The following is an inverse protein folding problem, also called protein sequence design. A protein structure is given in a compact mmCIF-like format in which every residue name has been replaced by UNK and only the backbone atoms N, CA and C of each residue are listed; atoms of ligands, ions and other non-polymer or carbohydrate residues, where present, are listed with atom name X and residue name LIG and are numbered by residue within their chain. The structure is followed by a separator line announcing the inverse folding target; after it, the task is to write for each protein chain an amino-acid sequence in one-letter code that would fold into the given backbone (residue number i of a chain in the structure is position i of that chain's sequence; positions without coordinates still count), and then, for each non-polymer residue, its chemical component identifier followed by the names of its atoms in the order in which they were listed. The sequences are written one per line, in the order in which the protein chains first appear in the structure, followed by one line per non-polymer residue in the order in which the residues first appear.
data_IF_662703728984
#
_entry.id   IF_662703728984
#
_cell.length_a   1.000
_cell.length_b   1.000
_cell.length_c   1.000
_cell.angle_alpha   90.00
_cell.angle_beta   90.00
_cell.angle_gamma   90.00
#
_symmetry.space_group_name_H-M   'P 1'
#
loop_
_entity.id
_entity.type
_entity.pdbx_description
1 polymer ?
#
# COMPACT_ATOMS: atom_id res chain seq x y z
N UNK A 1 9.46 -12.07 -7.53
CA UNK A 1 8.75 -11.89 -8.12
C UNK A 1 8.53 -10.46 -7.32
N UNK A 2 9.12 -9.20 -7.62
CA UNK A 2 9.03 -7.85 -6.49
C UNK A 2 8.33 -7.03 -8.25
N UNK A 3 7.91 -7.44 -9.11
CA UNK A 3 8.18 -6.42 -10.77
C UNK A 3 6.79 -5.33 -10.56
N UNK A 4 5.61 -6.20 -10.49
CA UNK A 4 4.22 -5.43 -10.10
C UNK A 4 4.04 -4.46 -9.37
N UNK A 5 5.09 -4.87 -8.11
CA UNK A 5 4.61 -3.62 -6.98
C UNK A 5 5.73 -2.70 -7.14
N UNK A 6 6.69 -2.54 -8.15
CA UNK A 6 7.48 -1.16 -8.27
C UNK A 6 6.31 -0.47 -9.19
N UNK A 7 5.70 -1.17 -10.83
CA UNK A 7 4.64 -1.17 -11.68
C UNK A 7 3.61 -0.47 -11.13
N UNK A 8 2.81 -0.67 -9.98
CA UNK A 8 1.81 0.03 -9.31
C UNK A 8 2.37 1.04 -8.66
N UNK A 9 3.21 1.09 -7.87
CA UNK A 9 3.73 2.37 -7.48
C UNK A 9 4.55 2.92 -7.68
N UNK A 10 5.10 3.25 -9.18
CA UNK A 10 6.10 3.92 -9.73
C UNK A 10 4.35 4.90 -10.20
N UNK A 11 3.33 4.71 -10.30
CA UNK A 11 2.64 5.63 -10.59
C UNK A 11 1.60 6.10 -9.97
N UNK A 12 2.01 6.04 -8.74
CA UNK A 12 1.31 6.64 -7.32
C UNK A 12 1.81 7.67 -6.77
N UNK A 13 1.59 8.67 -7.11
CA UNK A 13 1.75 10.35 -6.70
C UNK A 13 1.51 10.05 -5.09
N UNK A 14 2.46 11.59 -4.70
CA UNK A 14 2.04 11.43 -3.08
C UNK A 14 0.80 11.66 -2.38
N UNK A 15 -0.10 12.29 -3.16
CA UNK A 15 -1.04 13.04 -2.63
C UNK A 15 -2.24 11.30 -2.81
N UNK A 16 -2.31 10.53 -3.74
CA UNK A 16 -2.34 8.85 -3.58
C UNK A 16 -1.78 7.95 -2.69
N UNK A 17 -0.77 8.44 -2.53
CA UNK A 17 -0.18 7.86 -1.51
C UNK A 17 -0.79 7.79 -0.17
N UNK A 18 -1.11 9.38 0.33
CA UNK A 18 -1.54 9.86 1.61
C UNK A 18 -2.99 9.92 1.97
N UNK A 19 -3.40 9.89 0.42
CA UNK A 19 -5.15 9.18 0.72
C UNK A 19 -5.21 7.48 1.14
N UNK A 20 -4.03 6.83 0.29
CA UNK A 20 -4.16 5.40 0.55
C UNK A 20 -4.06 5.29 2.02
N UNK A 21 -3.09 5.98 2.53
CA UNK A 21 -2.36 5.28 3.81
C UNK A 21 -3.76 6.04 4.89
N UNK A 22 -3.99 7.20 4.46
CA UNK A 22 -5.55 7.61 5.56
C UNK A 22 -6.34 7.02 5.44
N UNK A 23 -6.72 6.04 4.56
CA UNK A 23 -8.20 5.40 4.36
C UNK A 23 -7.50 3.97 5.01
N UNK A 24 -6.32 3.50 5.13
CA UNK A 24 -5.97 2.13 5.67
C UNK A 24 -5.94 2.50 6.92
N UNK A 25 -5.99 3.74 7.81
CA UNK A 25 -5.58 3.85 9.09
C UNK A 25 -4.94 3.64 9.76
N UNK A 26 -3.49 3.09 8.88
CA UNK A 26 -2.53 3.46 9.55
C UNK A 26 -1.15 3.97 10.08
N UNK A 27 -1.58 5.01 9.81
CA UNK A 27 -1.13 6.66 10.25
C UNK A 27 -1.94 7.36 11.15
N UNK A 28 -1.20 8.00 11.81
CA UNK A 28 -1.84 9.70 12.55
C UNK A 28 -2.01 10.63 11.46
N UNK A 29 -2.94 11.90 11.28
CA UNK A 29 -2.67 13.25 10.32
C UNK A 29 -1.15 13.56 10.49
N UNK A 30 -0.75 13.65 11.81
CA UNK A 30 0.38 14.48 11.54
C UNK A 30 1.87 13.64 10.55
N UNK A 31 2.05 12.20 10.70
CA UNK A 31 2.43 11.72 9.90
C UNK A 31 2.21 11.81 8.68
N UNK A 32 0.94 11.47 8.16
CA UNK A 32 0.93 12.09 6.98
C UNK A 32 1.22 13.69 5.96
N UNK A 33 0.87 14.27 7.13
CA UNK A 33 1.68 15.57 6.62
C UNK A 33 3.42 15.40 6.27
N UNK A 34 3.94 14.53 7.28
CA UNK A 34 5.69 14.58 6.92
C UNK A 34 5.69 14.18 5.61
N UNK A 35 5.00 13.14 4.81
CA UNK A 35 4.66 12.47 4.25
C UNK A 35 4.59 13.21 2.47
N UNK A 36 3.98 14.34 2.91
CA UNK A 36 3.58 15.52 1.93
C UNK A 36 4.28 16.21 1.87
N UNK A 37 4.67 16.50 2.95
CA UNK A 37 6.16 18.10 3.23
C UNK A 37 7.47 17.14 2.21
N UNK A 38 7.53 16.22 2.66
CA UNK A 38 8.90 15.48 2.20
C UNK A 38 7.93 14.88 0.53
N UNK A 39 7.43 15.10 -0.02
CA UNK A 39 6.91 14.65 -0.99
C UNK A 39 7.47 12.95 -1.61
N UNK A 40 7.14 12.46 -0.65
CA UNK A 40 7.38 10.94 -0.63
C UNK A 40 6.37 10.05 -1.39
N UNK A 41 6.07 9.82 -3.09
CA UNK A 41 5.56 9.22 -4.01
C UNK A 41 5.87 8.03 -3.24
N UNK A 42 4.91 6.82 -4.31
CA UNK A 42 4.35 5.89 -4.24
C UNK A 42 5.45 5.01 -3.77
N UNK A 43 6.55 5.03 -5.24
CA UNK A 43 7.59 4.31 -5.32
C UNK A 43 8.66 4.28 -4.45
N UNK A 44 9.34 5.69 -3.75
CA UNK A 44 9.82 5.75 -2.68
C UNK A 44 9.33 5.38 -1.33
N UNK A 45 8.24 4.84 -1.27
CA UNK A 45 7.60 4.23 0.09
C UNK A 45 7.68 3.08 -0.13
N UNK A 46 7.91 2.05 -1.34
CA UNK A 46 8.29 0.84 -1.39
C UNK A 46 9.41 0.43 -1.45
N UNK A 47 10.62 1.45 -1.75
CA UNK A 47 12.06 1.42 -1.86
C UNK A 47 12.40 2.17 -0.26
N UNK A 48 11.75 2.55 0.34
CA UNK A 48 12.52 2.95 2.00
C UNK A 48 12.46 1.63 2.67
N UNK A 49 13.75 1.88 3.23
CA UNK A 49 13.98 1.23 4.91
C UNK A 49 13.40 1.92 5.76
N UNK A 50 13.45 1.61 7.39
CA UNK A 50 12.95 1.84 8.33
C UNK A 50 13.57 3.46 8.78
N UNK A 51 15.08 3.27 8.46
CA UNK A 51 16.06 4.22 8.20
C UNK A 51 15.79 5.58 7.76
N UNK A 52 15.56 5.37 6.22
CA UNK A 52 14.71 6.35 5.63
C UNK A 52 13.93 7.29 6.01
N UNK A 53 12.99 6.44 6.26
CA UNK A 53 11.77 7.24 6.69
C UNK A 53 12.03 7.83 8.05
N UNK A 54 12.94 7.40 8.93
CA UNK A 54 13.24 8.22 10.43
C UNK A 54 14.06 9.42 9.87
N UNK A 55 14.91 9.31 8.86
CA UNK A 55 15.66 10.39 8.02
C UNK A 55 14.85 12.18 7.36
N UNK A 56 13.16 11.19 6.79
CA UNK A 56 12.19 12.20 6.82
C UNK A 56 11.62 12.86 7.74
N UNK A 57 12.19 12.43 9.18
CA UNK A 57 11.37 12.96 10.31
C UNK A 57 10.65 12.27 10.89
N UNK A 58 10.06 10.77 10.68
CA UNK A 58 9.28 10.23 11.45
C UNK A 58 10.02 9.43 12.70
N UNK A 59 8.91 9.61 13.30
CA UNK A 59 9.35 9.00 14.54
C UNK A 59 9.18 7.69 14.50
N UNK A 60 10.26 6.83 15.08
CA UNK A 60 10.48 5.25 15.09
C UNK A 60 9.30 4.50 14.65
N UNK A 61 8.26 4.72 15.52
CA UNK A 61 6.76 3.76 15.41
C UNK A 61 6.33 3.86 14.28
N UNK A 62 5.92 5.34 13.68
CA UNK A 62 5.49 5.07 12.48
C UNK A 62 6.36 4.93 11.35
N UNK A 63 7.84 5.02 11.17
CA UNK A 63 8.54 4.58 10.25
C UNK A 63 8.67 3.11 10.15
N UNK A 64 8.53 2.47 11.66
CA UNK A 64 8.49 1.06 11.78
C UNK A 64 7.50 0.18 11.13
N UNK A 65 6.32 1.40 10.67
CA UNK A 65 4.49 0.60 10.60
C UNK A 65 4.84 0.25 9.34
N UNK A 66 5.59 2.03 8.58
CA UNK A 66 5.49 2.08 6.89
C UNK A 66 6.45 1.18 6.35
N UNK A 67 7.25 0.49 6.65
CA UNK A 67 8.24 -0.29 6.56
C UNK A 67 7.80 -1.47 6.28
N UNK A 68 7.36 -2.04 7.34
CA UNK A 68 6.59 -3.27 7.73
C UNK A 68 5.42 -3.25 6.54
N UNK A 69 4.69 -2.23 5.96
CA UNK A 69 3.55 -2.46 5.38
C UNK A 69 3.97 -2.27 3.86
N UNK A 70 5.12 -1.70 3.61
CA UNK A 70 5.94 -2.02 2.49
C UNK A 70 6.22 -3.26 2.05
N UNK A 71 6.91 -3.56 2.52
CA UNK A 71 7.52 -5.20 2.88
C UNK A 71 6.47 -5.84 2.95
N UNK A 72 5.14 -6.37 3.63
CA UNK A 72 4.08 -7.16 3.25
C UNK A 72 3.49 -6.90 1.77
N UNK A 73 3.65 -5.38 1.21
CA UNK A 73 2.95 -5.57 0.14
C UNK A 73 3.91 -5.85 -1.08
N UNK A 74 4.90 -5.76 -1.13
CA UNK A 74 6.51 -6.35 -1.92
C UNK A 74 6.59 -8.35 -1.72
N UNK A 75 5.97 -8.80 -0.77
CA UNK A 75 6.18 -10.19 -0.45
C UNK A 75 4.76 -11.06 -0.42
N UNK A 76 3.37 -9.84 -0.96
CA UNK A 76 2.26 -10.86 -1.17
C UNK A 76 1.58 -11.19 -0.17
N UNK A 77 2.39 -10.67 1.22
CA UNK A 77 2.00 -11.06 2.71
C UNK A 77 0.45 -10.38 3.67
N UNK A 78 -0.55 -10.24 2.92
CA UNK A 78 -1.92 -9.72 2.77
C UNK A 78 -1.97 -10.03 4.52
N UNK A 79 -2.14 -11.40 4.54
CA UNK A 79 -2.56 -11.92 6.02
C UNK A 79 -1.98 -11.28 7.44
N UNK A 80 -0.83 -10.02 7.11
CA UNK A 80 0.14 -9.47 8.13
C UNK A 80 -0.24 -8.09 7.93
N UNK A 81 -1.07 -7.53 6.97
CA UNK A 81 -2.20 -6.17 6.51
C UNK A 81 -2.75 -6.49 7.79
N UNK A 82 -3.49 -4.67 8.07
CA UNK A 82 -4.65 -4.70 8.09
C UNK A 82 -5.59 -5.28 7.34
N UNK A 83 -6.88 -5.55 7.73
CA UNK A 83 -7.81 -6.23 6.70
C UNK A 83 -8.20 -5.13 5.44
N UNK A 84 -8.13 -3.83 6.04
CA UNK A 84 -8.63 -3.35 5.05
C UNK A 84 -7.68 -2.10 3.97
N UNK A 85 -6.28 -2.71 4.14
CA UNK A 85 -5.51 -1.95 3.36
C UNK A 85 -5.30 -2.72 1.95
N UNK A 86 -5.80 -4.21 1.97
CA UNK A 86 -5.96 -4.87 0.71
C UNK A 86 -6.49 -4.46 -0.04
N UNK A 87 -8.20 -4.57 0.03
CA UNK A 87 -8.98 -3.28 -0.39
C UNK A 87 -9.01 -2.55 -0.83
N UNK A 88 -8.22 -1.75 0.03
CA UNK A 88 -8.11 -0.49 -0.60
C UNK A 88 -6.61 -0.19 -1.49
N UNK A 89 -6.01 -1.09 -1.39
CA UNK A 89 -4.87 -1.46 -2.63
C UNK A 89 -5.36 -2.16 -3.82
N UNK A 90 -6.47 -2.78 -3.72
CA UNK A 90 -7.20 -3.30 -4.70
C UNK A 90 -7.82 -2.17 -5.62
N UNK A 91 -8.85 -1.42 -4.86
CA UNK A 91 -8.64 -0.37 -5.45
C UNK A 91 -8.51 0.70 -6.07
N UNK A 92 -7.52 0.93 -5.41
CA UNK A 92 -6.22 2.07 -5.85
C UNK A 92 -5.63 1.26 -7.41
N UNK A 93 -5.77 -0.06 -7.27
CA UNK A 93 -4.73 -0.80 -8.95
C UNK A 93 -6.07 -0.60 -9.60
N UNK A 94 -7.65 -0.81 -9.44
CA UNK A 94 -8.29 -0.71 -10.12
C UNK A 94 -8.05 0.57 -10.77
N UNK A 95 -8.09 2.30 -9.74
CA UNK A 95 -8.57 3.36 -10.28
C UNK A 95 -7.07 3.93 -11.19
N UNK A 96 -5.97 3.23 -11.25
CA UNK A 96 -5.04 3.41 -12.37
C UNK A 96 -4.74 2.38 -12.96
N UNK A 97 -5.83 1.98 -13.78
CA UNK A 97 -6.29 1.10 -15.15
C UNK A 97 -5.16 0.03 -14.80
N UNK A 98 -5.09 -0.69 -13.99
CA UNK A 98 -4.03 -2.40 -13.88
C UNK A 98 -5.01 -3.08 -13.12
N UNK A 99 -4.63 -4.03 -13.67
CA UNK A 99 -5.18 -5.64 -13.16
C UNK A 99 -5.63 -5.43 -11.89
N UNK A 100 -6.55 -6.12 -11.32
CA UNK A 100 -6.96 -6.45 -9.51
C UNK A 100 -5.28 -6.96 -9.22
N UNK A 101 -4.92 -6.89 -8.37
CA UNK A 101 -3.63 -7.33 -7.56
C UNK A 101 -3.32 -8.71 -7.26
N UNK A 102 -2.39 -9.33 -7.81
CA UNK A 102 -2.24 -10.94 -8.24
C UNK A 102 -2.61 -11.08 -6.52
N UNK A 103 -3.18 -12.41 -6.83
CA UNK A 103 -4.14 -12.87 -5.20
C UNK A 103 -3.25 -12.71 -3.89
N UNK A 104 -3.58 -11.69 -3.45
CA UNK A 104 -2.39 -12.43 -1.82
C UNK A 104 -3.07 -13.62 -1.49
N UNK A 105 -2.01 -14.66 -1.22
CA UNK A 105 -2.53 -15.77 -0.53
C UNK A 105 -3.14 -15.35 0.91
N UNK A 106 -4.09 -16.09 0.89
CA UNK A 106 -5.21 -15.52 1.73
C UNK A 106 -6.46 -14.44 1.39
N UNK A 107 -6.64 -13.91 0.41
CA UNK A 107 -7.67 -13.00 -0.18
C UNK A 107 -8.65 -13.82 -0.81
N UNK A 108 -9.44 -14.76 -0.53
CA UNK A 108 -10.06 -15.94 -0.71
C UNK A 108 -11.23 -15.34 -0.96
N UNK A 109 -11.55 -14.24 -2.29
CA UNK A 109 -12.68 -13.66 -1.99
C UNK A 109 -13.24 -14.35 -2.89
N UNK A 110 -14.17 -15.64 -2.50
CA UNK A 110 -14.70 -16.65 -2.43
C UNK A 110 -16.09 -15.55 -2.81
N UNK A 111 -16.71 -15.96 -4.01
CA UNK A 111 -17.83 -15.33 -4.38
C UNK A 111 -17.93 -14.30 -5.19
N UNK A 112 -17.66 -13.81 -6.24
CA UNK A 112 -18.75 -13.55 -7.12
C UNK A 112 -18.34 -13.47 -9.11
N UNK A 113 -18.68 -14.60 -9.06
CA UNK A 113 -18.59 -15.42 -10.33
C UNK A 113 -19.44 -16.57 -10.15
N UNK A 114 -20.91 -16.32 -9.83
CA UNK A 114 -21.85 -17.08 -10.50
C UNK A 114 -22.40 -16.18 -12.11
N UNK A 115 -21.28 -16.78 -12.96
CA UNK A 115 -22.13 -16.66 -14.05
C UNK A 115 -23.11 -17.79 -14.14
N UNK A 116 -24.03 -16.97 -15.36
CA UNK A 116 -25.03 -17.41 -15.57
C UNK A 116 -24.87 -18.67 -16.40
N UNK A 117 -25.56 -19.76 -15.74
CA UNK A 117 -25.80 -20.84 -16.96
C UNK A 117 -27.56 -22.01 -15.71
N UNK A 118 -28.43 -21.47 -16.01
CA UNK A 118 -29.36 -22.50 -16.25
C UNK A 118 -30.43 -21.81 -17.07
#
# INVERSE_FOLDING_TARGET
MVVWCLDLFSKITTDKLVDFLRKSNLLDVDVLQILEKEKINGLDFILFSKEEFHFCGLKRGPATRLAKTAWCIKNKKGEELLPNTCVILDRLSQSLGQPSVPAFPGSSLRNLTITMLS
#
